data_IF_870102416395
#
_entry.id   IF_870102416395
#
_cell.length_a   1.000
_cell.length_b   1.000
_cell.length_c   1.000
_cell.angle_alpha   90.00
_cell.angle_beta   90.00
_cell.angle_gamma   90.00
#
_symmetry.space_group_name_H-M   'P 1'
#
loop_
_entity.id
_entity.type
_entity.pdbx_description
1 polymer ?
#
# COMPACT_ATOMS: atom_id res chain seq x y z
N UNK A 1 9.27 -0.81 22.03
CA UNK A 1 7.99 -1.95 23.35
C UNK A 1 6.92 -3.23 22.65
N UNK A 2 6.58 -2.72 21.75
CA UNK A 2 5.27 -2.91 20.26
C UNK A 2 5.55 -4.95 20.55
N UNK A 3 6.97 -5.21 20.03
CA UNK A 3 7.41 -6.54 20.07
C UNK A 3 6.99 -7.18 21.64
N UNK A 4 8.29 -6.80 22.66
CA UNK A 4 8.37 -7.30 23.64
C UNK A 4 6.95 -7.36 24.38
N UNK A 5 5.62 -6.31 24.34
CA UNK A 5 4.01 -6.48 24.46
C UNK A 5 3.23 -7.48 24.22
N UNK A 6 3.66 -7.62 22.65
CA UNK A 6 3.25 -8.86 22.19
C UNK A 6 3.45 -10.29 22.08
N UNK A 7 4.63 -10.45 22.25
CA UNK A 7 5.36 -11.47 22.78
C UNK A 7 4.89 -11.59 24.19
N UNK A 8 4.60 -11.09 25.29
CA UNK A 8 4.31 -10.88 26.87
C UNK A 8 2.97 -11.46 26.64
N UNK A 9 2.14 -10.81 26.03
CA UNK A 9 0.59 -10.66 26.27
C UNK A 9 0.45 -12.60 25.40
N UNK A 10 1.35 -13.02 24.21
CA UNK A 10 1.28 -13.88 23.78
C UNK A 10 1.98 -15.46 24.40
N UNK A 11 2.32 -14.75 25.80
CA UNK A 11 2.84 -16.10 26.58
C UNK A 11 3.77 -16.70 26.29
N UNK A 12 4.76 -16.04 25.06
CA UNK A 12 5.53 -16.35 24.09
C UNK A 12 5.79 -17.11 22.97
N UNK A 13 4.32 -17.41 22.01
CA UNK A 13 3.54 -18.26 21.05
C UNK A 13 4.22 -16.55 19.99
N UNK A 14 5.12 -16.94 18.94
CA UNK A 14 5.31 -16.61 18.14
C UNK A 14 4.62 -15.79 16.92
N UNK A 15 3.60 -16.99 16.92
CA UNK A 15 2.43 -16.75 15.62
C UNK A 15 1.21 -15.83 16.51
N UNK A 16 0.74 -15.87 17.51
CA UNK A 16 -0.51 -15.23 17.74
C UNK A 16 0.39 -13.73 18.32
N UNK A 17 1.54 -13.55 18.62
CA UNK A 17 2.40 -12.13 19.20
C UNK A 17 2.51 -11.46 17.58
N UNK A 18 2.37 -12.19 16.57
CA UNK A 18 2.14 -11.78 15.12
C UNK A 18 1.12 -10.91 14.74
N UNK A 19 -0.32 -11.99 14.95
CA UNK A 19 -1.59 -11.44 14.91
C UNK A 19 -1.97 -10.29 15.82
N UNK A 20 -1.32 -10.27 16.85
CA UNK A 20 -1.68 -9.44 17.67
C UNK A 20 -0.81 -8.01 17.15
N UNK A 21 0.31 -7.93 16.78
CA UNK A 21 0.94 -6.71 16.43
C UNK A 21 0.05 -6.50 15.03
N UNK A 22 -0.11 -7.26 14.12
CA UNK A 22 -1.49 -7.34 12.68
C UNK A 22 -2.11 -6.16 13.13
N UNK A 23 -2.81 -6.65 14.54
CA UNK A 23 -4.01 -5.99 14.58
C UNK A 23 -4.16 -4.39 15.00
N UNK A 24 -2.85 -4.52 16.10
CA UNK A 24 -2.45 -3.44 16.47
C UNK A 24 -1.63 -2.59 15.75
N UNK A 25 -1.13 -2.94 14.09
CA UNK A 25 -1.30 -2.07 13.11
C UNK A 25 -2.50 -1.46 12.32
N UNK A 26 -3.53 -2.16 12.14
CA UNK A 26 -4.42 -1.89 11.94
C UNK A 26 -5.08 -0.74 12.77
N UNK A 27 -4.91 -0.92 13.81
CA UNK A 27 -5.00 0.27 14.83
C UNK A 27 -4.65 1.58 14.38
N UNK A 28 -2.89 1.49 14.27
CA UNK A 28 -2.27 2.43 14.22
C UNK A 28 -2.47 3.33 13.21
N UNK A 29 -2.75 2.41 11.96
CA UNK A 29 -2.86 3.20 10.69
C UNK A 29 -4.59 3.90 10.74
N UNK A 30 -5.47 3.36 11.29
CA UNK A 30 -6.88 3.91 11.79
C UNK A 30 -6.42 4.95 12.25
N UNK A 31 -5.54 5.28 13.01
CA UNK A 31 -5.48 6.23 14.33
C UNK A 31 -5.21 7.70 13.60
N UNK A 32 -4.61 7.33 12.51
CA UNK A 32 -3.33 8.39 11.97
C UNK A 32 -4.05 8.60 10.48
N UNK A 33 -5.29 8.41 9.83
CA UNK A 33 -5.92 8.57 8.69
C UNK A 33 -6.22 10.41 8.18
N UNK A 34 -6.01 10.73 10.15
CA UNK A 34 -6.30 12.34 9.18
C UNK A 34 -5.17 12.71 9.51
N UNK A 35 -4.14 12.45 9.27
CA UNK A 35 -2.76 13.45 9.24
C UNK A 35 -2.54 13.53 7.84
N UNK A 36 -1.54 15.22 7.94
CA UNK A 36 -1.53 15.73 6.79
C UNK A 36 -0.38 14.90 6.39
N UNK A 37 0.11 14.29 5.02
CA UNK A 37 1.06 13.69 4.77
C UNK A 37 1.63 14.81 2.80
N UNK A 38 2.29 15.37 3.27
CA UNK A 38 2.97 16.44 2.51
C UNK A 38 4.12 16.01 1.35
N UNK A 39 5.19 14.88 2.51
CA UNK A 39 6.14 14.20 1.81
C UNK A 39 6.43 12.75 1.16
N UNK A 40 7.17 12.71 0.82
CA UNK A 40 7.16 11.56 0.17
C UNK A 40 7.87 11.29 -1.53
N UNK A 41 7.83 10.21 -2.36
CA UNK A 41 8.08 10.10 -3.08
C UNK A 41 7.75 9.51 -4.83
N UNK A 42 7.71 10.30 -5.82
CA UNK A 42 7.26 9.64 -6.99
C UNK A 42 8.06 8.48 -7.30
N UNK A 43 7.64 7.50 -7.66
CA UNK A 43 8.25 6.21 -8.34
C UNK A 43 7.58 5.66 -9.40
N UNK A 44 8.69 5.24 -10.16
CA UNK A 44 8.36 4.82 -11.72
C UNK A 44 8.62 3.31 -12.01
N UNK A 45 7.45 2.81 -12.48
CA UNK A 45 7.76 1.31 -12.67
C UNK A 45 7.87 0.92 -13.80
N UNK A 46 8.92 0.61 -15.42
CA UNK A 46 8.90 0.46 -16.77
C UNK A 46 9.30 -0.97 -17.04
N UNK A 47 8.17 -1.41 -17.53
CA UNK A 47 8.15 -2.73 -18.03
C UNK A 47 8.55 -2.92 -19.41
N UNK A 48 9.89 -3.49 -19.89
CA UNK A 48 9.85 -3.72 -20.84
C UNK A 48 9.64 -2.77 -22.18
N UNK A 49 9.81 -1.86 -21.76
CA UNK A 49 9.22 -0.69 -22.61
C UNK A 49 7.63 -0.27 -23.15
N UNK A 50 7.11 -0.98 -22.92
CA UNK A 50 5.65 -1.02 -23.15
C UNK A 50 4.69 -0.81 -22.52
N UNK A 51 4.70 -1.23 -20.94
CA UNK A 51 4.57 -0.89 -19.66
C UNK A 51 4.82 0.19 -19.16
N UNK A 52 4.00 1.68 -18.38
CA UNK A 52 4.95 2.34 -17.46
C UNK A 52 3.99 2.75 -16.54
N UNK A 53 4.27 2.25 -15.34
CA UNK A 53 3.41 3.04 -14.21
C UNK A 53 4.16 4.00 -13.52
N UNK A 54 3.31 5.60 -13.10
CA UNK A 54 4.01 6.10 -12.01
C UNK A 54 3.14 6.38 -10.90
N UNK A 55 3.45 6.76 -9.68
CA UNK A 55 2.74 6.54 -8.26
C UNK A 55 3.21 7.78 -7.78
N UNK A 56 2.69 8.35 -6.79
CA UNK A 56 2.66 9.62 -6.34
C UNK A 56 2.53 8.86 -4.42
N UNK A 57 3.74 8.53 -3.69
CA UNK A 57 3.43 8.08 -2.24
C UNK A 57 3.66 8.85 -1.50
N UNK A 58 2.75 9.37 -0.82
CA UNK A 58 2.93 9.97 0.31
C UNK A 58 3.40 9.89 1.87
N UNK A 59 3.93 10.42 2.74
CA UNK A 59 4.50 10.33 4.34
C UNK A 59 4.13 11.82 4.78
N UNK A 60 4.58 11.53 6.25
CA UNK A 60 4.75 12.49 6.81
C UNK A 60 5.70 13.61 6.86
N UNK A 61 6.82 12.93 6.80
CA UNK A 61 8.43 13.21 6.59
C UNK A 61 9.31 12.61 5.76
N UNK A 62 10.39 13.96 5.12
CA UNK A 62 11.03 13.20 4.01
C UNK A 62 12.33 12.34 4.75
N UNK A 63 11.75 12.17 6.13
CA UNK A 63 13.04 11.29 6.71
C UNK A 63 12.41 9.54 6.52
N UNK A 64 10.76 9.37 6.52
CA UNK A 64 10.54 8.03 6.12
C UNK A 64 10.05 7.91 4.48
N UNK A 65 10.19 9.25 3.70
CA UNK A 65 9.96 9.33 2.36
C UNK A 65 11.42 8.07 1.88
N UNK A 66 12.79 8.38 3.12
CA UNK A 66 14.05 7.92 2.57
C UNK A 66 14.58 6.89 2.56
N UNK A 67 13.41 5.84 3.88
CA UNK A 67 13.99 4.74 4.21
C UNK A 67 13.78 3.51 2.81
N UNK A 68 14.38 2.52 3.09
CA UNK A 68 14.28 1.26 2.10
C UNK A 68 12.78 0.88 2.08
N UNK A 69 12.43 0.51 3.51
CA UNK A 69 10.91 -0.13 3.74
C UNK A 69 9.61 1.10 3.24
N UNK A 70 10.11 2.11 2.72
CA UNK A 70 9.00 3.11 1.79
C UNK A 70 9.22 3.41 0.43
N UNK A 71 10.68 2.89 0.06
CA UNK A 71 11.04 2.90 -0.97
C UNK A 71 10.48 1.51 -1.89
N UNK A 72 10.81 0.97 -1.37
CA UNK A 72 10.65 -0.94 -1.62
C UNK A 72 8.87 -0.91 -1.66
N UNK A 73 8.11 -0.68 -0.38
CA UNK A 73 6.65 -0.16 -0.58
C UNK A 73 6.29 0.30 -1.81
N UNK A 74 6.50 1.67 -2.46
CA UNK A 74 6.44 1.97 -3.74
C UNK A 74 7.04 1.47 -5.19
N UNK A 75 7.94 0.57 -4.92
CA UNK A 75 8.82 -0.01 -5.97
C UNK A 75 7.13 -0.86 -6.20
N UNK A 76 7.16 -1.91 -5.07
CA UNK A 76 6.13 -2.79 -5.36
C UNK A 76 4.34 -2.31 -6.19
N UNK A 77 3.62 -1.02 -5.32
CA UNK A 77 3.09 -0.74 -5.19
C UNK A 77 2.73 -0.35 -7.22
N UNK A 78 3.86 0.33 -7.87
CA UNK A 78 4.25 1.11 -8.66
C UNK A 78 4.00 -0.40 -9.66
N UNK A 79 4.81 -1.57 -9.37
CA UNK A 79 4.48 -3.12 -9.82
C UNK A 79 3.26 -3.58 -9.98
N UNK A 80 2.83 -3.13 -9.18
CA UNK A 80 1.23 -3.55 -8.86
C UNK A 80 0.23 -2.99 -10.27
N UNK A 81 0.68 -1.89 -10.26
CA UNK A 81 -0.05 -0.54 -11.08
C UNK A 81 0.08 -1.28 -12.27
N UNK A 82 1.26 -1.84 -12.60
CA UNK A 82 2.05 -1.83 -14.28
C UNK A 82 1.56 -3.16 -14.26
N UNK A 83 1.30 -4.16 -13.58
CA UNK A 83 0.72 -5.24 -13.58
C UNK A 83 -0.78 -5.46 -13.63
N UNK A 84 -1.81 -5.21 -12.92
CA UNK A 84 -3.34 -5.35 -12.19
C UNK A 84 -4.27 -4.28 -12.97
N UNK A 85 -3.85 -3.33 -13.62
CA UNK A 85 -4.40 -1.77 -14.33
C UNK A 85 -5.68 -1.57 -13.22
N UNK A 86 -5.73 -1.06 -11.65
CA UNK A 86 -6.17 -0.78 -11.35
C UNK A 86 -6.91 0.61 -12.12
N UNK A 87 -8.50 0.51 -11.86
CA UNK A 87 -8.59 2.26 -12.51
C UNK A 87 -9.26 3.63 -11.56
N UNK A 88 -8.80 2.90 -9.87
CA UNK A 88 -9.19 4.08 -8.78
C UNK A 88 -7.98 3.59 -7.55
N UNK A 89 -7.93 4.45 -7.08
CA UNK A 89 -7.10 3.76 -5.53
C UNK A 89 -8.21 3.43 -4.92
N UNK A 90 -9.66 3.78 -4.54
CA UNK A 90 -10.23 2.93 -3.48
C UNK A 90 -11.54 2.85 -3.86
N UNK A 91 -12.12 2.07 -3.55
CA UNK A 91 -13.50 1.15 -4.11
C UNK A 91 -14.53 2.17 -4.00
N UNK A 92 -14.87 3.26 -2.92
CA UNK A 92 -15.80 4.43 -2.82
C UNK A 92 -15.43 4.89 -3.96
N UNK A 93 -14.19 5.24 -4.79
CA UNK A 93 -14.39 6.20 -5.92
C UNK A 93 -15.09 5.90 -6.94
N UNK A 94 -15.28 4.23 -7.83
CA UNK A 94 -16.03 3.62 -8.39
C UNK A 94 -16.93 4.04 -8.75
N UNK A 95 -17.72 4.89 -9.66
CA UNK A 95 -18.97 4.47 -10.28
C UNK A 95 -19.88 3.39 -9.82
N UNK A 96 -21.15 4.08 -9.53
CA UNK A 96 -22.16 2.88 -9.27
C UNK A 96 -22.35 1.85 -10.15
N UNK A 97 -22.49 2.30 -11.67
CA UNK A 97 -22.37 1.34 -12.87
C UNK A 97 -21.00 0.59 -13.16
N UNK A 98 -20.12 1.00 -12.56
CA UNK A 98 -19.08 0.24 -12.96
C UNK A 98 -18.78 -1.29 -13.14
N UNK A 99 -18.19 -1.13 -14.87
CA UNK A 99 -18.25 -2.68 -15.11
C UNK A 99 -17.09 -3.61 -14.67
N UNK A 100 -16.92 -4.74 -14.04
CA UNK A 100 -16.04 -5.39 -13.19
C UNK A 100 -15.85 -5.18 -12.22
N UNK A 101 -14.99 -5.88 -11.37
CA UNK A 101 -15.31 -6.53 -9.75
C UNK A 101 -14.18 -5.25 -9.18
N UNK A 102 -14.81 -5.03 -8.13
CA UNK A 102 -14.52 -3.96 -7.63
C UNK A 102 -12.95 -4.37 -6.88
N UNK A 103 -12.92 -5.31 -6.30
CA UNK A 103 -11.67 -6.25 -6.04
C UNK A 103 -10.33 -5.89 -7.05
N UNK A 104 -10.63 -5.92 -8.44
CA UNK A 104 -9.73 -5.95 -9.20
C UNK A 104 -9.71 -4.43 -9.55
N UNK A 105 -10.66 -3.68 -9.74
CA UNK A 105 -10.59 -2.20 -10.18
C UNK A 105 -9.86 -1.13 -9.56
N UNK A 106 -9.86 -1.35 -8.23
CA UNK A 106 -10.03 -0.15 -6.71
C UNK A 106 -8.18 -0.91 -6.45
N UNK A 107 -7.11 -0.46 -6.47
CA UNK A 107 -5.78 -0.14 -6.00
C UNK A 107 -5.44 -0.95 -5.00
N UNK A 108 -6.12 -0.87 -3.84
CA UNK A 108 -6.18 -0.67 -2.17
C UNK A 108 -6.54 -2.09 -1.93
N UNK A 109 -7.91 -2.61 -2.68
CA UNK A 109 -8.58 -3.74 -2.39
C UNK A 109 -8.09 -4.97 -3.37
N UNK A 110 -7.06 -4.64 -4.38
CA UNK A 110 -6.05 -6.02 -5.21
C UNK A 110 -5.17 -6.52 -4.52
N UNK A 111 -5.76 -8.07 -4.68
CA UNK A 111 -4.60 -8.95 -4.27
C UNK A 111 -3.12 -8.88 -4.18
N UNK A 112 -1.96 -8.33 -3.63
CA UNK A 112 -1.05 -8.09 -4.25
C UNK A 112 0.09 -9.02 -5.03
N UNK A 113 0.35 -8.95 -6.21
CA UNK A 113 1.15 -9.98 -7.10
C UNK A 113 2.42 -11.18 -6.64
N UNK A 114 2.99 -10.52 -5.75
CA UNK A 114 3.77 -11.22 -5.24
C UNK A 114 3.70 -11.91 -3.39
N UNK A 115 2.64 -11.74 -3.13
CA UNK A 115 1.82 -12.58 -2.19
C UNK A 115 0.27 -12.51 -1.96
N UNK A 116 -0.28 -13.49 -2.57
CA UNK A 116 -1.71 -13.33 -2.79
C UNK A 116 -2.40 -13.58 -1.62
N UNK A 117 -1.43 -13.54 -0.54
CA UNK A 117 -2.39 -13.38 1.08
C UNK A 117 -2.33 -12.29 1.97
N UNK A 118 -2.11 -11.11 0.93
CA UNK A 118 -1.79 -9.60 1.46
C UNK A 118 -2.54 -9.06 0.42
N UNK A 119 -3.19 -7.92 0.69
CA UNK A 119 -4.24 -7.03 -0.40
C UNK A 119 -2.47 -5.37 -0.32
N UNK A 120 -2.83 -4.50 -1.14
CA UNK A 120 -2.04 -3.68 -1.13
C UNK A 120 -2.65 -3.07 -0.15
N UNK A 121 -3.58 -2.55 0.28
CA UNK A 121 -4.10 -2.10 1.73
C UNK A 121 -3.34 -2.97 2.64
N UNK A 122 -2.97 -3.98 3.14
CA UNK A 122 -2.47 -4.61 3.91
C UNK A 122 -1.08 -3.98 3.99
N UNK A 123 -0.29 -3.74 2.72
CA UNK A 123 1.33 -3.78 2.81
C UNK A 123 1.26 -2.19 3.08
N UNK A 124 0.20 -1.62 2.84
CA UNK A 124 0.76 -0.06 3.62
C UNK A 124 0.29 0.13 5.15
N UNK A 125 -0.33 -0.66 5.46
CA UNK A 125 -0.92 -1.07 6.84
C UNK A 125 0.30 -1.79 7.59
N UNK A 126 0.92 -2.11 6.98
CA UNK A 126 2.45 -2.96 7.49
C UNK A 126 3.36 -2.04 7.59
N UNK A 127 3.31 -1.27 6.56
CA UNK A 127 4.67 -0.41 6.57
C UNK A 127 4.51 0.97 7.59
N UNK A 128 3.03 1.28 7.81
CA UNK A 128 2.64 2.78 8.60
C UNK A 128 2.77 1.98 9.84
N UNK A 129 2.68 0.34 10.32
CA UNK A 129 2.95 -0.02 11.40
C UNK A 129 4.57 -0.44 11.50
N UNK A 130 5.23 -0.26 10.48
CA UNK A 130 6.41 -0.04 10.89
C UNK A 130 7.03 1.46 11.15
N UNK A 131 6.87 2.18 10.31
CA UNK A 131 7.56 3.88 10.29
C UNK A 131 6.81 4.31 11.30
N UNK A 132 5.27 4.21 11.49
CA UNK A 132 4.96 5.25 12.40
C UNK A 132 4.31 6.22 11.94
N UNK A 133 3.90 6.51 10.87
CA UNK A 133 3.70 7.55 9.88
C UNK A 133 2.48 7.09 9.18
N UNK A 134 1.68 8.01 8.51
CA UNK A 134 0.55 7.64 7.67
C UNK A 134 1.42 7.70 6.03
N UNK A 135 0.90 6.49 5.67
CA UNK A 135 1.36 6.64 4.24
C UNK A 135 0.15 6.22 3.39
N UNK A 136 0.25 6.96 2.33
CA UNK A 136 -1.10 7.03 1.55
C UNK A 136 -0.75 7.01 -0.17
N UNK A 137 -1.14 6.44 -0.58
CA UNK A 137 -1.19 7.07 -2.56
C UNK A 137 -2.13 7.88 -2.57
N UNK A 138 -1.36 8.94 -3.38
CA UNK A 138 -1.95 10.08 -3.37
C UNK A 138 -2.55 9.90 -5.40
N UNK A 139 -1.91 9.50 -6.01
CA UNK A 139 -2.27 9.42 -7.40
C UNK A 139 -1.50 8.56 -7.92
N UNK A 140 -1.97 8.03 -9.26
CA UNK A 140 -1.47 7.22 -9.93
C UNK A 140 -1.46 7.27 -11.17
N UNK A 141 -0.76 7.02 -11.98
CA UNK A 141 -1.11 6.84 -13.47
C UNK A 141 -0.27 5.75 -14.29
N UNK A 142 -1.21 4.96 -15.40
CA UNK A 142 -0.41 3.97 -15.83
C UNK A 142 -0.37 4.32 -17.70
N UNK A 143 0.71 4.07 -18.27
CA UNK A 143 0.63 3.62 -19.61
C UNK A 143 0.62 2.42 -20.40
N UNK A 144 -0.05 2.02 -21.78
CA UNK A 144 0.63 1.13 -21.93
C UNK A 144 0.59 1.23 -23.76
N UNK A 145 1.47 0.45 -24.13
CA UNK A 145 1.37 0.54 -25.80
C UNK A 145 0.66 -0.13 -26.56
N UNK A 146 -0.11 0.80 -27.48
CA UNK A 146 -1.48 0.21 -27.54
C UNK A 146 -2.69 -0.41 -27.01
N UNK A 147 -2.45 0.10 -25.84
CA UNK A 147 -4.02 0.04 -24.38
C UNK A 147 -4.89 1.32 -25.72
N UNK A 148 -6.28 0.43 -25.18
CA UNK A 148 -7.52 1.59 -25.06
C UNK A 148 -6.86 2.52 -23.93
N UNK A 149 -8.13 3.99 -24.44
CA UNK A 149 -7.95 4.79 -23.15
C UNK A 149 -9.30 4.31 -22.02
#
# INVERSE_FOLDING_TARGET
MACRTALSEADGDLEQARALLRERGVATAAKRAHRDTAEGIVESYLHRGRIGAMLELNCETDFVARTDVFKELAHDIAMQIASMNPQVIDAAELPADADGDPAELALLSQTFIKDPSKTIQDLITDAVATTGEKIAVRRFARYELGGGA
#
